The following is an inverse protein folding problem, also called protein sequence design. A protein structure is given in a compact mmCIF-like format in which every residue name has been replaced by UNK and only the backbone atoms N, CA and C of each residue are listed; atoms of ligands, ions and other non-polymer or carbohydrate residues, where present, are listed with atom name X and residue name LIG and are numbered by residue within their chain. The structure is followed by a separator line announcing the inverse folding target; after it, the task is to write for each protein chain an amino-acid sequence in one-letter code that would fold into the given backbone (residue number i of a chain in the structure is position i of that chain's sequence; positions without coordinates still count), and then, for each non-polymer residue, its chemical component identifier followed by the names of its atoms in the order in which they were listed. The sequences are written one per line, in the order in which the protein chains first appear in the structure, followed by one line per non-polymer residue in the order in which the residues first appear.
data_IF_305319057525
#
_entry.id   IF_305319057525
#
_cell.length_a   1.000
_cell.length_b   1.000
_cell.length_c   1.000
_cell.angle_alpha   90.00
_cell.angle_beta   90.00
_cell.angle_gamma   90.00
#
_symmetry.space_group_name_H-M   'P 1'
#
loop_
_entity.id
_entity.type
_entity.pdbx_description
1 polymer ?
#
# COMPACT_ATOMS: atom_id res chain seq x y z
N UNK A 1 -6.75 21.39 15.95
CA UNK A 1 -6.81 20.24 16.73
C UNK A 1 -7.43 18.75 16.20
N UNK A 2 -8.06 18.93 15.22
CA UNK A 2 -8.52 17.42 14.42
C UNK A 2 -7.48 17.00 13.99
N UNK A 3 -6.59 17.36 13.08
CA UNK A 3 -5.46 17.36 12.41
C UNK A 3 -4.38 16.23 12.74
N UNK A 4 -4.04 16.78 13.93
CA UNK A 4 -3.03 16.51 14.58
C UNK A 4 -3.50 14.63 15.21
N UNK A 5 -4.59 14.72 16.28
CA UNK A 5 -5.15 13.44 16.25
C UNK A 5 -5.57 12.40 15.17
N UNK A 6 -5.77 12.59 14.06
CA UNK A 6 -5.65 12.23 13.15
C UNK A 6 -4.61 11.30 12.05
N UNK A 7 -2.95 12.44 12.67
CA UNK A 7 -1.90 12.04 11.86
C UNK A 7 -1.18 10.97 13.33
N UNK A 8 -1.55 11.45 14.50
CA UNK A 8 -1.17 10.22 15.57
C UNK A 8 -2.01 8.85 15.57
N UNK A 9 -3.26 8.71 14.79
CA UNK A 9 -3.90 7.43 14.51
C UNK A 9 -3.69 7.16 13.75
N UNK A 10 -3.66 7.68 12.22
CA UNK A 10 -2.84 6.98 11.40
C UNK A 10 -1.62 6.58 11.27
N UNK A 11 -0.19 6.86 11.56
CA UNK A 11 1.22 6.97 12.58
C UNK A 11 0.84 5.57 12.97
N UNK A 12 -0.08 5.66 13.86
CA UNK A 12 0.08 4.48 15.13
C UNK A 12 -0.68 3.16 14.34
N UNK A 13 -1.58 3.17 13.43
CA UNK A 13 -2.37 2.04 12.34
C UNK A 13 -1.06 1.78 11.38
N UNK A 14 -0.02 2.69 11.17
CA UNK A 14 1.09 1.83 9.57
C UNK A 14 2.20 1.23 10.75
N UNK A 15 2.38 1.57 11.95
CA UNK A 15 3.23 1.29 12.71
C UNK A 15 2.56 -0.59 13.16
N UNK A 16 1.35 -0.44 13.78
CA UNK A 16 0.48 -1.79 13.37
C UNK A 16 0.52 -3.04 12.78
N UNK A 17 0.29 -2.28 11.62
CA UNK A 17 0.87 -3.02 10.77
C UNK A 17 2.02 -3.88 9.92
N UNK A 18 3.24 -2.71 9.89
CA UNK A 18 4.55 -3.40 9.94
C UNK A 18 5.07 -4.15 11.15
N UNK A 19 4.43 -3.89 12.71
CA UNK A 19 4.75 -5.03 13.16
C UNK A 19 4.41 -6.37 13.29
N UNK A 20 2.93 -6.59 12.73
CA UNK A 20 2.28 -7.74 12.49
C UNK A 20 3.27 -8.32 11.22
N UNK A 21 3.35 -7.29 10.45
CA UNK A 21 4.04 -7.93 8.93
C UNK A 21 5.34 -8.50 9.81
N UNK A 22 6.17 -7.74 10.14
CA UNK A 22 7.28 -8.41 10.57
C UNK A 22 7.32 -9.56 12.11
N UNK A 23 6.48 -9.31 12.58
CA UNK A 23 6.14 -10.67 13.48
C UNK A 23 5.44 -12.05 12.74
N UNK A 24 4.71 -11.78 11.28
CA UNK A 24 4.24 -13.17 10.90
C UNK A 24 5.16 -13.35 9.40
N UNK A 25 6.44 -12.76 9.92
CA UNK A 25 7.20 -12.78 8.30
C UNK A 25 7.39 -14.21 7.67
N UNK A 26 7.37 -15.52 8.62
CA UNK A 26 7.81 -16.75 8.34
C UNK A 26 6.57 -17.10 8.11
N UNK A 27 5.09 -16.50 7.84
CA UNK A 27 3.88 -16.77 6.98
C UNK A 27 3.92 -16.43 5.71
N UNK A 28 4.82 -15.37 5.59
CA UNK A 28 4.84 -14.95 4.22
C UNK A 28 5.93 -15.54 3.06
N UNK A 29 6.36 -15.12 2.01
CA UNK A 29 6.77 -15.78 1.22
C UNK A 29 8.38 -15.67 1.39
N UNK A 30 8.66 -15.17 2.42
CA UNK A 30 10.32 -14.31 2.50
C UNK A 30 11.22 -15.11 2.03
N UNK A 31 10.95 -16.80 2.91
CA UNK A 31 11.97 -17.66 3.03
C UNK A 31 12.61 -17.70 2.01
N UNK A 32 12.29 -17.67 0.98
CA UNK A 32 12.84 -18.22 0.08
C UNK A 32 13.89 -16.86 -0.57
N UNK A 33 13.72 -15.84 -0.10
CA UNK A 33 14.48 -14.30 -0.96
C UNK A 33 15.59 -13.75 0.47
N UNK A 34 14.99 -14.03 1.39
CA UNK A 34 15.95 -13.70 2.67
C UNK A 34 17.21 -14.79 2.88
N UNK A 35 17.69 -16.02 2.00
CA UNK A 35 18.98 -16.63 2.10
C UNK A 35 19.49 -16.28 1.55
N UNK A 36 19.43 -15.78 -0.11
CA UNK A 36 21.16 -15.24 -0.74
C UNK A 36 21.14 -13.81 0.13
N UNK A 37 22.38 -13.63 0.57
CA UNK A 37 23.00 -12.27 0.65
C UNK A 37 23.13 -11.29 -0.22
N UNK A 38 21.93 -10.17 -0.57
CA UNK A 38 22.15 -9.68 -1.44
C UNK A 38 20.99 -9.70 -2.41
N UNK A 39 20.27 -10.47 -2.60
CA UNK A 39 19.27 -10.42 -3.56
C UNK A 39 17.94 -9.57 -3.67
N UNK A 40 17.93 -9.46 -2.06
CA UNK A 40 16.49 -8.81 -1.44
C UNK A 40 16.94 -6.75 -1.43
N UNK A 41 18.70 -6.77 -1.70
CA UNK A 41 18.43 -5.69 -2.27
C UNK A 41 18.06 -4.89 -3.95
N UNK A 42 18.50 -5.88 -4.91
CA UNK A 42 18.07 -5.45 -5.69
C UNK A 42 16.42 -5.87 -6.27
N UNK A 43 15.73 -6.60 -5.40
CA UNK A 43 14.24 -6.81 -5.60
C UNK A 43 13.57 -5.30 -4.72
N UNK A 44 14.24 -4.83 -3.78
CA UNK A 44 13.65 -3.57 -2.97
C UNK A 44 13.61 -2.64 -4.19
N UNK A 45 15.19 -2.55 -4.65
CA UNK A 45 15.09 -1.38 -5.65
C UNK A 45 14.43 -1.29 -7.17
N UNK A 46 14.23 -2.64 -7.46
CA UNK A 46 13.66 -2.65 -8.64
C UNK A 46 11.95 -2.49 -8.47
N UNK A 47 11.57 -3.54 -7.83
CA UNK A 47 10.07 -3.29 -6.78
C UNK A 47 9.76 -1.63 -6.41
N UNK A 48 10.87 -0.53 -6.11
CA UNK A 48 10.85 0.63 -5.40
C UNK A 48 10.56 1.38 -6.87
N UNK A 49 11.47 1.25 -8.01
CA UNK A 49 11.41 2.04 -9.32
C UNK A 49 9.85 1.80 -9.80
N UNK A 50 9.85 0.74 -9.88
CA UNK A 50 8.49 -0.02 -10.46
C UNK A 50 7.03 0.68 -9.60
N UNK A 51 6.94 0.80 -8.33
CA UNK A 51 6.16 1.56 -7.98
C UNK A 51 5.91 3.12 -8.02
N UNK A 52 7.38 3.62 -7.95
CA UNK A 52 7.73 4.81 -8.49
C UNK A 52 6.99 5.60 -9.57
N UNK A 53 7.63 4.80 -10.68
CA UNK A 53 7.14 4.80 -12.28
C UNK A 53 5.07 4.89 -12.18
N UNK A 54 5.18 3.89 -11.55
CA UNK A 54 3.48 3.51 -11.84
C UNK A 54 2.67 4.82 -11.07
N UNK A 55 3.18 5.50 -9.58
CA UNK A 55 2.52 6.33 -8.81
C UNK A 55 2.64 7.70 -9.16
N UNK A 56 4.36 8.46 -10.12
CA UNK A 56 4.26 9.41 -10.67
C UNK A 56 3.48 9.32 -12.07
N UNK A 57 2.54 8.40 -12.72
CA UNK A 57 2.31 8.38 -13.99
C UNK A 57 1.53 9.43 -13.81
N UNK A 58 0.33 10.39 -13.04
CA UNK A 58 -0.45 11.66 -13.12
C UNK A 58 0.51 12.72 -13.57
N UNK A 59 1.98 12.38 -13.34
CA UNK A 59 2.61 13.56 -13.20
C UNK A 59 2.58 14.40 -14.90
N UNK A 60 2.82 12.97 -15.74
CA UNK A 60 3.10 12.96 -16.71
C UNK A 60 1.91 12.49 -17.70
N UNK A 61 1.32 11.85 -17.19
CA UNK A 61 -0.15 11.59 -18.20
C UNK A 61 -0.93 12.26 -17.08
N UNK A 62 -1.77 13.50 -16.93
CA UNK A 62 -2.49 13.78 -16.17
C UNK A 62 -4.12 13.18 -15.76
N UNK A 63 -4.66 12.88 -17.27
CA UNK A 63 -5.72 12.08 -17.46
C UNK A 63 -5.70 10.47 -16.70
N UNK A 64 -4.68 9.96 -17.42
CA UNK A 64 -4.66 8.17 -17.86
C UNK A 64 -4.09 7.97 -16.31
N UNK A 65 -3.14 8.55 -15.94
CA UNK A 65 -2.05 8.22 -15.08
C UNK A 65 -2.70 8.37 -13.57
N UNK A 66 -3.74 9.49 -13.65
CA UNK A 66 -4.92 9.00 -12.10
C UNK A 66 -5.17 7.74 -12.08
N UNK A 67 -5.86 6.94 -12.95
CA UNK A 67 -6.05 5.90 -12.85
C UNK A 67 -4.71 4.47 -12.97
N UNK A 68 -3.42 5.26 -12.89
CA UNK A 68 -2.69 4.35 -13.11
C UNK A 68 -1.60 4.22 -11.63
N UNK A 69 -2.10 5.92 -11.51
CA UNK A 69 -1.30 5.52 -9.69
C UNK A 69 -1.94 4.63 -8.71
N UNK A 70 -2.83 3.92 -8.64
CA UNK A 70 -3.44 3.10 -7.47
C UNK A 70 -2.74 1.85 -8.06
N UNK A 71 -2.47 1.41 -8.88
CA UNK A 71 -1.33 0.22 -9.63
C UNK A 71 -0.76 0.37 -8.36
N UNK A 72 -0.29 1.23 -8.51
CA UNK A 72 1.41 1.16 -7.25
C UNK A 72 1.40 0.36 -6.29
N UNK A 73 0.29 0.12 -5.64
CA UNK A 73 -0.20 -0.85 -4.20
C UNK A 73 -0.03 -2.22 -4.69
N UNK A 74 0.15 -2.15 -6.00
CA UNK A 74 0.60 -3.86 -6.39
C UNK A 74 2.02 -4.14 -6.14
N UNK A 75 2.87 -3.23 -6.70
CA UNK A 75 4.35 -3.69 -6.14
C UNK A 75 4.42 -3.58 -4.74
N UNK A 76 4.12 -2.62 -4.03
CA UNK A 76 3.72 -2.97 -2.71
C UNK A 76 3.89 -3.71 -1.75
N UNK A 77 2.35 -4.56 -2.35
CA UNK A 77 1.87 -5.83 -2.04
C UNK A 77 3.18 -6.59 -2.21
N UNK A 78 3.58 -6.83 -3.08
CA UNK A 78 4.28 -7.74 -3.76
C UNK A 78 5.67 -8.11 -3.28
N UNK A 79 6.16 -6.59 -2.67
CA UNK A 79 6.83 -6.35 -1.64
C UNK A 79 6.87 -6.37 -0.52
N UNK A 80 5.94 -6.35 0.34
CA UNK A 80 5.35 -6.78 1.83
C UNK A 80 5.50 -8.51 1.73
N UNK A 81 4.50 -9.15 0.71
CA UNK A 81 4.91 -10.41 0.50
C UNK A 81 5.98 -11.39 0.47
N UNK A 82 6.98 -10.63 -0.37
CA UNK A 82 8.42 -11.58 -0.44
C UNK A 82 9.79 -10.54 0.50
N UNK A 83 9.17 -9.59 1.40
CA UNK A 83 10.46 -9.06 2.12
C UNK A 83 9.78 -8.21 3.28
N UNK A 84 8.83 -9.37 3.11
CA UNK A 84 8.24 -8.88 5.16
C UNK A 84 8.79 -7.82 6.20
N UNK A 85 9.70 -7.80 7.07
CA UNK A 85 10.43 -7.13 7.66
C UNK A 85 10.67 -5.94 6.86
N UNK A 86 11.62 -5.98 6.00
CA UNK A 86 11.92 -5.01 5.00
C UNK A 86 11.63 -4.72 3.73
N UNK A 87 10.38 -4.79 4.08
CA UNK A 87 9.11 -3.74 3.04
C UNK A 87 8.91 -2.20 3.44
N UNK A 88 9.76 -1.64 4.65
CA UNK A 88 9.91 -0.57 5.30
C UNK A 88 10.94 0.31 4.45
N UNK A 89 12.21 -0.31 4.40
CA UNK A 89 12.85 0.17 3.25
C UNK A 89 12.95 0.33 2.00
N UNK A 90 12.01 -0.50 1.47
CA UNK A 90 11.35 -0.65 0.19
C UNK A 90 10.17 0.53 0.14
N UNK A 91 9.22 1.03 1.20
CA UNK A 91 8.50 2.43 1.50
C UNK A 91 9.22 3.44 1.38
N UNK A 92 10.63 3.54 2.12
CA UNK A 92 10.52 4.97 2.42
C UNK A 92 11.87 4.85 1.07
N UNK A 93 11.99 4.06 0.63
CA UNK A 93 13.20 4.62 -0.58
C UNK A 93 12.23 4.62 -1.92
N UNK A 94 10.91 4.17 -1.79
CA UNK A 94 9.86 4.87 -2.84
C UNK A 94 9.67 6.35 -2.61
N UNK A 95 9.25 6.34 -1.35
CA UNK A 95 9.09 7.71 -1.06
C UNK A 95 9.43 8.78 -1.13
N UNK A 96 11.24 8.35 -0.83
CA UNK A 96 12.28 9.21 -1.62
C UNK A 96 12.48 9.74 -2.91
N UNK A 97 12.39 8.57 -3.94
CA UNK A 97 11.99 8.71 -4.92
C UNK A 97 11.21 9.34 -5.87
N UNK A 98 9.95 9.43 -5.23
CA UNK A 98 8.93 10.40 -5.66
C UNK A 98 8.83 12.10 -5.15
N UNK A 99 9.59 12.13 -3.58
CA UNK A 99 10.25 13.52 -3.49
C UNK A 99 11.06 14.28 -4.59
N UNK A 100 11.58 13.56 -5.11
CA UNK A 100 12.80 13.75 -6.08
C UNK A 100 11.90 14.14 -7.47
N UNK A 101 10.55 13.65 -8.01
CA UNK A 101 10.04 13.87 -8.97
C UNK A 101 8.39 14.62 -8.70
N UNK A 102 7.75 14.97 -7.60
CA UNK A 102 6.72 15.45 -7.49
C UNK A 102 6.34 15.46 -5.77
N UNK A 103 6.42 15.98 -5.14
CA UNK A 103 6.47 16.45 -3.59
C UNK A 103 4.66 16.07 -2.82
N UNK A 104 3.76 15.88 -4.09
CA UNK A 104 2.50 16.04 -4.32
C UNK A 104 2.06 14.77 -4.09
N UNK A 105 2.83 13.67 -5.31
CA UNK A 105 2.41 12.36 -5.50
C UNK A 105 3.36 11.88 -4.42
N UNK A 106 4.41 11.84 -3.91
CA UNK A 106 4.95 11.42 -2.80
C UNK A 106 4.00 11.65 -1.42
N UNK A 107 3.20 12.84 -0.87
CA UNK A 107 2.53 12.57 0.34
C UNK A 107 1.12 12.20 -0.29
N UNK A 108 0.40 11.91 -1.70
CA UNK A 108 -0.51 11.14 -2.12
C UNK A 108 -0.15 9.42 -1.60
N UNK A 109 1.62 9.12 -2.16
CA UNK A 109 1.58 7.60 -1.77
C UNK A 109 1.98 7.31 -0.32
N UNK A 110 1.84 8.43 0.20
CA UNK A 110 2.45 8.29 1.37
C UNK A 110 1.27 7.59 3.20
N UNK A 111 0.54 8.85 2.22
CA UNK A 111 -1.21 8.85 2.67
C UNK A 111 -2.08 7.81 2.64
N UNK A 112 -2.25 7.23 1.06
CA UNK A 112 -2.96 6.44 0.29
C UNK A 112 -2.48 5.43 -0.34
N UNK A 113 -1.85 4.97 -1.33
CA UNK A 113 -1.86 4.22 -1.77
C UNK A 113 -0.02 3.02 -1.31
N UNK A 114 0.70 3.54 -0.72
CA UNK A 114 1.39 2.69 -0.25
C UNK A 114 1.12 2.01 1.28
N UNK A 115 0.62 2.79 2.14
CA UNK A 115 -0.20 2.39 3.25
C UNK A 115 -0.80 1.13 2.75
N UNK A 116 -1.89 1.37 2.12
CA UNK A 116 -3.26 0.91 1.49
C UNK A 116 -2.27 -0.66 1.04
N UNK A 117 -1.46 -0.76 0.06
CA UNK A 117 -0.67 -1.50 -0.12
C UNK A 117 -0.05 -2.92 1.38
N UNK A 118 0.13 -2.08 1.98
CA UNK A 118 0.99 -2.84 3.60
C UNK A 118 -0.30 -3.47 4.10
N UNK A 119 -1.22 -2.86 4.33
CA UNK A 119 -2.13 -2.91 5.22
C UNK A 119 -3.31 -4.15 4.38
N UNK A 120 -3.46 -4.49 3.02
CA UNK A 120 -3.89 -5.25 1.84
C UNK A 120 -3.43 -6.53 2.63
N UNK A 121 -1.86 -6.40 2.71
CA UNK A 121 -0.89 -7.56 2.63
C UNK A 121 -1.31 -8.71 3.65
N UNK A 122 -1.74 -8.17 4.94
CA UNK A 122 -2.12 -9.03 5.92
C UNK A 122 -3.41 -9.89 5.44
N UNK A 123 -3.95 -9.39 4.26
CA UNK A 123 -4.58 -10.32 3.76
C UNK A 123 -4.22 -12.30 4.17
N UNK A 124 -2.96 -12.08 3.18
CA UNK A 124 -2.16 -13.43 3.42
C UNK A 124 -1.90 -14.13 4.91
N UNK A 125 -2.13 -13.24 5.66
CA UNK A 125 -1.44 -13.87 7.18
C UNK A 125 -2.95 -14.68 7.78
N UNK A 126 -2.72 -15.72 8.48
CA UNK A 126 -4.15 -16.66 8.41
C UNK A 126 -4.42 -16.29 9.90
N UNK A 127 -3.37 -15.83 10.81
CA UNK A 127 -3.56 -15.52 12.18
C UNK A 127 -4.27 -14.61 12.52
N UNK A 128 -4.79 -13.64 11.90
CA UNK A 128 -5.33 -12.00 11.62
C UNK A 128 -7.00 -13.00 11.32
N UNK A 129 -8.32 -12.56 12.03
CA UNK A 129 -9.45 -12.77 11.42
C UNK A 129 -9.62 -11.78 9.91
N UNK A 130 -10.59 -12.19 8.72
CA UNK A 130 -10.49 -11.47 7.71
C UNK A 130 -11.16 -9.97 7.92
N UNK A 131 -12.55 -9.94 8.80
CA UNK A 131 -12.94 -9.07 9.88
C UNK A 131 -11.90 -7.43 10.04
N UNK A 132 -10.86 -7.61 10.76
CA UNK A 132 -10.23 -6.78 11.29
C UNK A 132 -9.36 -6.30 9.99
N UNK A 133 -8.96 -7.04 8.96
CA UNK A 133 -8.01 -6.69 8.27
C UNK A 133 -8.71 -5.74 7.08
N UNK A 134 -10.33 -6.36 6.89
CA UNK A 134 -10.89 -5.30 5.94
C UNK A 134 -10.99 -4.37 6.91
N UNK A 135 -11.29 -3.99 7.84
CA UNK A 135 -11.54 -2.89 8.32
C UNK A 135 -10.14 -1.44 8.62
N UNK A 136 -9.11 -2.34 9.05
CA UNK A 136 -7.68 -2.19 9.22
C UNK A 136 -7.49 -0.73 8.02
N UNK A 137 -7.90 -2.21 6.84
CA UNK A 137 -7.22 -1.45 5.63
C UNK A 137 -8.27 -0.05 5.01
N UNK A 138 -9.77 -0.56 5.30
CA UNK A 138 -10.74 0.43 5.01
C UNK A 138 -10.47 1.88 6.06
N UNK A 139 -10.30 1.63 7.39
CA UNK A 139 -10.18 2.59 8.27
C UNK A 139 -8.63 3.55 7.85
N UNK A 140 -7.22 3.08 7.34
CA UNK A 140 -6.31 3.32 6.88
C UNK A 140 -6.66 4.57 5.73
N UNK A 141 -6.83 3.84 4.25
CA UNK A 141 -7.74 4.56 3.17
C UNK A 141 -8.50 5.83 3.62
N UNK A 142 -9.70 5.14 4.41
CA UNK A 142 -10.32 6.20 4.65
C UNK A 142 -9.42 7.61 5.36
N UNK A 143 -9.06 7.80 6.53
CA UNK A 143 -7.80 8.63 7.15
C UNK A 143 -6.81 9.27 5.96
N UNK A 144 -6.26 8.59 5.55
CA UNK A 144 -5.51 8.68 4.53
C UNK A 144 -6.21 9.64 3.38
N UNK A 145 -7.55 9.46 2.84
CA UNK A 145 -8.38 10.28 1.68
C UNK A 145 -8.77 11.57 2.63
N UNK A 146 -8.98 11.25 3.88
CA UNK A 146 -9.55 12.66 4.66
C UNK A 146 -8.22 13.57 4.89
N UNK A 147 -6.65 13.16 5.25
CA UNK A 147 -5.79 14.12 5.35
C UNK A 147 -5.23 14.17 4.32
N UNK A 148 -5.17 14.08 2.94
CA UNK A 148 -5.06 14.02 1.58
C UNK A 148 -6.23 15.41 1.59
N UNK A 149 -7.54 15.23 1.54
CA UNK A 149 -8.39 16.44 0.94
C UNK A 149 -8.13 17.78 1.95
N UNK A 150 -7.65 17.24 3.08
CA UNK A 150 -7.26 18.96 3.84
C UNK A 150 -5.69 19.11 3.54
N UNK A 151 -4.72 18.72 3.34
CA UNK A 151 -3.32 19.29 2.99
C UNK A 151 -2.97 19.16 1.69
N UNK A 152 -3.67 18.11 0.71
CA UNK A 152 -2.78 18.68 -0.66
C UNK A 152 -3.65 19.04 -1.35
N UNK A 153 -5.11 19.24 -1.15
CA UNK A 153 -6.28 19.78 -1.78
C UNK A 153 -6.11 19.02 -3.35
N UNK A 154 -6.62 17.82 -3.26
CA UNK A 154 -6.66 17.33 -4.86
C UNK A 154 -7.74 18.21 -5.89
N UNK A 155 -6.94 18.21 -6.86
CA UNK A 155 -8.22 18.98 -8.10
C UNK A 155 -9.09 17.79 -8.07
N UNK A 156 -10.48 18.57 -7.94
CA UNK A 156 -11.80 18.04 -8.12
C UNK A 156 -12.61 17.93 -6.63
N UNK A 157 -11.83 17.43 -5.58
CA UNK A 157 -11.94 17.60 -4.38
C UNK A 157 -11.74 18.88 -3.58
N UNK A 158 -11.46 20.06 -3.87
CA UNK A 158 -11.15 21.30 -3.12
C UNK A 158 -12.20 21.80 -3.15
N UNK A 159 -13.25 21.38 -4.05
CA UNK A 159 -14.31 22.32 -3.62
C UNK A 159 -15.31 21.41 -2.45
N UNK A 160 -15.03 20.52 -2.29
CA UNK A 160 -15.75 19.76 -0.66
C UNK A 160 -15.24 19.75 0.26
N UNK A 161 -14.38 20.82 0.10
CA UNK A 161 -13.87 21.29 1.50
C UNK A 161 -14.75 21.76 1.84
N UNK A 162 -15.48 22.51 1.43
CA UNK A 162 -16.07 23.90 2.22
C UNK A 162 -18.18 23.45 2.47
N UNK A 163 -18.06 22.30 1.64
CA UNK A 163 -19.80 21.29 1.72
C UNK A 163 -19.51 20.08 2.50
N UNK A 164 -18.68 19.57 3.23
CA UNK A 164 -18.20 17.77 4.24
C UNK A 164 -19.78 17.63 4.74
N UNK A 165 -20.97 17.17 3.29
CA UNK A 165 -22.06 16.55 4.09
C UNK A 165 -21.70 15.01 4.57
N UNK A 166 -23.04 14.40 5.23
CA UNK A 166 -23.30 13.24 5.87
C UNK A 166 -22.84 12.26 4.69
N UNK A 167 -23.37 12.55 3.00
CA UNK A 167 -23.59 11.99 2.28
C UNK A 167 -22.07 11.63 1.84
N UNK A 168 -21.33 12.67 1.64
CA UNK A 168 -19.88 12.97 1.02
C UNK A 168 -19.01 11.84 1.68
N UNK A 169 -19.01 12.04 3.33
CA UNK A 169 -18.37 11.46 4.18
C UNK A 169 -18.76 9.60 3.75
N UNK A 170 -19.85 9.64 3.98
CA UNK A 170 -20.66 8.24 3.67
C UNK A 170 -19.93 7.49 1.80
N UNK A 171 -19.99 8.26 1.54
CA UNK A 171 -18.96 7.78 0.07
C UNK A 171 -17.66 8.33 0.13
N UNK A 172 -17.13 8.61 0.69
CA UNK A 172 -15.72 8.19 0.98
C UNK A 172 -15.58 6.81 1.87
N UNK A 173 -16.36 6.88 2.71
CA UNK A 173 -16.64 5.59 3.75
C UNK A 173 -16.48 4.35 2.94
N UNK A 174 -17.52 4.51 1.75
CA UNK A 174 -18.05 3.35 1.11
C UNK A 174 -17.10 3.08 0.01
N UNK A 175 -16.62 4.09 -0.67
CA UNK A 175 -15.51 4.03 -1.68
C UNK A 175 -14.28 3.48 -1.41
N UNK A 176 -14.08 4.18 -0.12
CA UNK A 176 -12.71 3.47 0.87
C UNK A 176 -12.67 1.58 0.91
N UNK A 177 -14.03 1.22 1.40
CA UNK A 177 -14.26 -0.24 1.67
C UNK A 177 -14.32 -0.60 0.34
N UNK A 178 -15.23 -0.43 -0.78
CA UNK A 178 -15.34 -1.22 -2.05
C UNK A 178 -13.88 -1.47 -2.41
N UNK A 179 -12.61 -0.61 -2.46
CA UNK A 179 -11.54 -0.12 -2.94
C UNK A 179 -10.65 -0.94 -2.52
N UNK A 180 -10.67 -0.90 -0.78
CA UNK A 180 -9.70 -2.03 -0.19
C UNK A 180 -10.13 -3.67 -0.47
N UNK A 181 -11.59 -3.72 -0.59
CA UNK A 181 -12.14 -5.47 -1.19
C UNK A 181 -11.38 -5.82 -2.51
N UNK A 182 -11.23 -4.71 -3.34
CA UNK A 182 -10.59 -5.07 -5.03
C UNK A 182 -9.72 -5.53 -4.48
N UNK A 183 -8.23 -4.62 -4.02
CA UNK A 183 -6.96 -4.60 -3.70
C UNK A 183 -7.06 -6.00 -2.83
N UNK A 184 -7.99 -6.78 -2.14
CA UNK A 184 -7.46 -7.77 -1.40
C UNK A 184 -7.79 -8.97 -1.84
N UNK A 185 -8.78 -9.07 -2.99
CA UNK A 185 -9.01 -9.76 -3.71
C UNK A 185 -7.58 -10.13 -4.67
N UNK A 186 -7.11 -9.17 -4.92
CA UNK A 186 -5.54 -8.72 -5.67
C UNK A 186 -4.43 -9.50 -4.99
N UNK A 187 -4.16 -9.06 -4.09
CA UNK A 187 -3.28 -9.74 -3.01
C UNK A 187 -3.06 -11.14 -2.96
N UNK A 188 -4.69 -11.47 -3.18
CA UNK A 188 -5.15 -13.24 -2.93
C UNK A 188 -4.57 -13.68 -4.04
N UNK A 189 -4.86 -13.12 -5.32
CA UNK A 189 -4.41 -13.73 -7.24
C UNK A 189 -2.83 -13.45 -6.85
N UNK A 190 -2.26 -12.45 -6.19
CA UNK A 190 -0.97 -12.33 -6.84
C UNK A 190 -0.04 -13.54 -5.77
N UNK A 191 -0.65 -13.34 -4.31
CA UNK A 191 -0.28 -14.65 -3.31
C UNK A 191 0.00 -16.07 -4.62
N UNK A 192 -1.24 -16.68 -5.13
CA UNK A 192 -1.81 -17.63 -5.82
C UNK A 192 -0.72 -17.92 -6.45
N UNK A 193 -0.53 -16.68 -7.70
CA UNK A 193 0.70 -17.24 -8.67
C UNK A 193 1.77 -17.12 -8.36
N UNK A 194 2.20 -16.37 -7.17
CA UNK A 194 3.79 -16.41 -6.33
C UNK A 194 3.60 -17.88 -6.21
N UNK A 195 2.87 -18.29 -5.31
CA UNK A 195 3.18 -19.60 -5.01
C UNK A 195 2.89 -20.86 -5.80
N UNK A 196 2.46 -20.48 -7.11
CA UNK A 196 2.90 -21.79 -7.99
C UNK A 196 3.79 -21.47 -8.79
N UNK A 197 4.49 -20.44 -8.83
CA UNK A 197 5.90 -20.35 -9.63
C UNK A 197 6.81 -20.65 -8.52
N UNK A 198 6.93 -20.44 -7.08
CA UNK A 198 8.11 -20.99 -5.87
C UNK A 198 7.88 -22.28 -5.94
N UNK A 199 6.47 -22.91 -6.31
CA UNK A 199 6.36 -24.54 -6.35
C UNK A 199 7.05 -24.97 -7.27
N UNK A 200 6.84 -24.61 -8.76
CA UNK A 200 6.93 -25.17 -9.73
C UNK A 200 8.74 -25.49 -10.20
N UNK A 201 9.34 -24.26 -8.98
CA UNK A 201 10.78 -24.50 -9.39
C UNK A 201 10.64 -25.39 -8.12
N UNK A 202 10.36 -25.64 -7.32
CA UNK A 202 10.72 -26.70 -6.06
C UNK A 202 10.73 -28.23 -6.94
N UNK A 203 10.33 -28.40 -7.45
CA UNK A 203 10.17 -29.71 -8.65
C UNK A 203 11.19 -30.24 -9.23
N UNK A 204 12.25 -29.20 -9.42
CA UNK A 204 13.12 -29.96 -10.53
C UNK A 204 14.51 -29.89 -9.81
N UNK A 205 14.32 -30.19 -8.12
CA UNK A 205 15.14 -30.56 -7.29
C UNK A 205 15.37 -32.18 -6.90
N UNK A 206 14.44 -33.39 -7.58
CA UNK A 206 14.97 -34.41 -7.76
C UNK A 206 15.55 -35.64 -8.35
#
# INVERSE_FOLDING_TARGET
MLNIISFIVYFFLIIYILITLKKNKDMLLTKDYSEIKGKWVAFTGLLSAITTILHAAPVFLPVIGLALSPLSSLPVIIGALLLGDKVLAMFLTTTALLFLISAKEAIIFLLATGPLGLAVSLVVIPTVPFWKKSLLSTSLLSCGTFLLIFFVGLPGLQNIVGAINIVILLGIILFSFLYSLLFMALTLLIQKHICSIISARGGDMY
#
